data_IF_122618184297
#
_entry.id   IF_122618184297
#
_cell.length_a   1.000
_cell.length_b   1.000
_cell.length_c   1.000
_cell.angle_alpha   90.00
_cell.angle_beta   90.00
_cell.angle_gamma   90.00
#
_symmetry.space_group_name_H-M   'P 1'
#
loop_
_entity.id
_entity.type
_entity.pdbx_description
1 polymer ?
#
# COMPACT_ATOMS: atom_id res chain seq x y z
N UNK A 1 24.82 2.00 2.90
CA UNK A 1 25.51 0.78 3.26
C UNK A 1 26.77 1.51 4.13
N UNK A 2 26.79 0.25 4.76
CA UNK A 2 27.91 0.65 5.80
C UNK A 2 28.97 -1.04 6.20
N UNK A 3 29.89 -0.66 6.43
CA UNK A 3 30.63 -2.18 7.07
C UNK A 3 31.48 -1.87 8.04
N UNK A 4 31.49 -2.50 8.94
CA UNK A 4 31.93 -2.21 10.75
C UNK A 4 31.31 -0.77 11.28
N UNK A 5 30.34 -0.24 10.96
CA UNK A 5 30.01 1.32 10.78
C UNK A 5 30.45 2.28 9.88
N UNK A 6 31.43 1.95 9.47
CA UNK A 6 31.95 3.30 8.62
C UNK A 6 31.03 3.01 7.11
N UNK A 7 30.67 4.12 6.72
CA UNK A 7 29.78 4.43 5.19
C UNK A 7 31.13 3.93 4.00
N UNK A 8 30.33 2.72 3.60
CA UNK A 8 31.30 3.06 2.06
C UNK A 8 30.85 4.07 0.70
N UNK A 9 31.68 4.24 0.76
CA UNK A 9 31.53 5.29 -1.20
C UNK A 9 31.16 4.53 -1.84
N UNK A 10 30.45 3.49 -2.42
CA UNK A 10 30.24 3.29 -3.74
C UNK A 10 28.85 3.37 -4.40
N UNK A 11 29.03 3.62 -6.13
CA UNK A 11 27.71 3.88 -6.28
C UNK A 11 26.72 2.53 -6.33
N UNK A 12 25.56 2.57 -5.75
CA UNK A 12 24.26 1.66 -6.20
C UNK A 12 23.69 1.77 -6.95
N UNK A 13 23.70 1.23 -7.89
CA UNK A 13 22.72 1.24 -9.36
C UNK A 13 22.08 0.11 -8.82
N UNK A 14 20.09 0.77 -9.36
CA UNK A 14 19.08 -0.46 -8.66
C UNK A 14 19.17 -1.57 -10.07
N UNK A 15 19.03 -2.68 -10.04
CA UNK A 15 19.13 -3.84 -11.05
C UNK A 15 20.65 -4.24 -11.08
N UNK A 16 21.62 -3.51 -10.47
CA UNK A 16 22.86 -3.83 -10.78
C UNK A 16 23.42 -4.94 -9.25
N UNK A 17 24.66 -5.63 -9.75
CA UNK A 17 25.44 -5.83 -8.00
C UNK A 17 26.06 -5.01 -7.78
N UNK A 18 26.29 -4.39 -6.49
CA UNK A 18 27.19 -4.25 -5.80
C UNK A 18 28.21 -4.80 -5.40
N UNK A 19 29.71 -4.76 -5.94
CA UNK A 19 30.62 -5.63 -6.09
C UNK A 19 31.55 -4.90 -5.18
N UNK A 20 32.06 -5.32 -3.47
CA UNK A 20 32.64 -5.28 -2.45
C UNK A 20 34.18 -6.09 -2.48
N UNK A 21 35.26 -4.80 -3.27
CA UNK A 21 36.64 -5.94 -2.89
C UNK A 21 37.48 -5.60 -2.11
N UNK A 22 37.86 -6.47 -0.92
CA UNK A 22 38.25 -6.15 0.31
C UNK A 22 39.07 -7.18 0.85
N UNK A 23 40.18 -7.26 1.80
CA UNK A 23 40.43 -8.31 2.63
C UNK A 23 39.19 -8.58 3.73
N UNK A 24 38.44 -9.72 3.78
CA UNK A 24 37.06 -9.72 4.64
C UNK A 24 38.04 -10.65 5.87
N UNK A 25 37.57 -10.49 7.07
CA UNK A 25 37.98 -11.02 8.72
C UNK A 25 36.97 -11.74 8.98
N UNK A 26 37.15 -12.34 9.71
CA UNK A 26 36.11 -13.00 10.95
C UNK A 26 35.35 -11.67 12.00
N UNK A 27 33.81 -11.76 11.87
CA UNK A 27 33.23 -10.41 12.34
C UNK A 27 33.38 -9.44 11.36
N UNK A 28 33.76 -9.08 10.53
CA UNK A 28 33.17 -8.23 9.29
C UNK A 28 31.28 -8.18 9.68
N UNK A 29 30.97 -6.59 9.78
CA UNK A 29 29.31 -6.55 9.56
C UNK A 29 29.20 -5.74 8.12
N UNK A 30 28.45 -6.22 7.25
CA UNK A 30 27.83 -5.15 6.62
C UNK A 30 26.40 -4.87 6.57
N UNK A 31 25.67 -3.43 6.82
CA UNK A 31 24.74 -2.95 7.05
C UNK A 31 24.40 -2.26 5.42
N UNK A 32 23.14 -2.66 5.65
CA UNK A 32 22.15 -2.29 4.25
C UNK A 32 21.32 -2.04 4.60
N UNK A 33 21.48 -0.34 4.48
CA UNK A 33 19.84 0.25 4.63
C UNK A 33 18.52 0.25 3.60
N UNK A 34 17.39 -0.03 3.03
CA UNK A 34 16.74 -0.46 2.18
C UNK A 34 15.48 0.48 2.50
N UNK A 35 15.56 1.68 2.43
CA UNK A 35 14.16 2.73 3.01
C UNK A 35 13.11 2.35 2.07
N UNK A 36 11.55 1.72 2.72
CA UNK A 36 10.38 1.47 2.71
C UNK A 36 9.63 2.22 2.96
N UNK A 37 9.54 3.71 1.75
CA UNK A 37 8.65 4.65 2.16
C UNK A 37 7.26 4.13 1.79
N UNK A 38 6.20 4.13 1.75
CA UNK A 38 4.83 4.35 1.26
C UNK A 38 4.93 5.08 -0.39
N UNK A 39 4.42 4.55 -1.01
CA UNK A 39 4.05 5.44 -2.50
C UNK A 39 2.83 5.05 -2.96
N UNK A 40 1.84 5.47 -3.86
CA UNK A 40 0.71 5.24 -4.44
C UNK A 40 1.43 5.09 -5.97
N UNK A 41 0.29 3.83 -6.37
CA UNK A 41 1.13 3.74 -7.71
C UNK A 41 0.08 4.02 -8.60
N UNK A 42 0.61 4.05 -9.68
CA UNK A 42 -1.18 4.67 -11.02
C UNK A 42 -0.54 3.32 -12.18
N UNK A 43 -1.24 2.61 -12.45
CA UNK A 43 -0.88 1.83 -13.71
C UNK A 43 -1.34 2.60 -14.96
N UNK A 44 -0.12 2.08 -16.15
CA UNK A 44 -0.31 3.08 -17.37
C UNK A 44 -1.56 2.83 -17.95
N UNK A 45 -1.41 4.13 -18.90
CA UNK A 45 -2.44 4.88 -19.30
C UNK A 45 -3.58 3.69 -20.00
N UNK A 46 -2.74 2.67 -20.93
CA UNK A 46 -3.45 1.35 -21.48
C UNK A 46 -3.49 0.22 -20.64
N UNK A 47 -3.60 0.38 -19.76
CA UNK A 47 -4.57 -0.80 -18.40
C UNK A 47 -5.38 -0.34 -18.30
N UNK A 48 -6.90 -0.41 -18.95
CA UNK A 48 -7.71 -0.18 -19.00
C UNK A 48 -8.89 -0.54 -18.06
N UNK A 49 -8.73 -1.54 -17.19
CA UNK A 49 -9.07 -2.25 -15.64
C UNK A 49 -8.96 -0.88 -14.77
N UNK A 50 -7.44 -0.84 -14.40
CA UNK A 50 -6.95 0.17 -13.33
C UNK A 50 -7.14 1.52 -13.71
N UNK A 51 -7.76 1.87 -14.94
CA UNK A 51 -7.92 3.32 -14.96
C UNK A 51 -8.31 4.04 -13.94
N UNK A 52 -7.80 5.47 -13.79
CA UNK A 52 -7.83 6.15 -12.65
C UNK A 52 -7.89 5.24 -11.12
N UNK A 53 -7.64 4.23 -10.72
CA UNK A 53 -7.25 3.33 -10.04
C UNK A 53 -5.86 3.70 -9.12
N UNK A 54 -5.34 3.60 -7.87
CA UNK A 54 -4.23 3.73 -7.85
C UNK A 54 -3.77 2.50 -6.31
N UNK A 55 -3.05 1.95 -6.22
CA UNK A 55 -2.04 0.69 -5.45
C UNK A 55 -1.47 0.95 -4.24
N UNK A 56 -1.56 0.84 -2.82
CA UNK A 56 -1.29 1.29 -2.32
C UNK A 56 0.13 0.30 -1.93
N UNK A 57 1.84 1.17 -2.08
CA UNK A 57 2.81 -0.02 -1.95
C UNK A 57 3.81 0.26 -0.90
N UNK A 58 4.71 -0.07 -0.44
CA UNK A 58 6.08 0.10 0.28
C UNK A 58 7.02 -0.55 0.57
N UNK A 59 7.87 0.38 -0.34
CA UNK A 59 9.23 -0.42 -0.90
C UNK A 59 8.80 -1.71 -2.14
N UNK A 60 9.15 -2.79 -1.87
CA UNK A 60 8.60 -4.01 -2.88
C UNK A 60 7.23 -4.54 -2.48
N UNK A 61 6.53 -4.17 -1.35
CA UNK A 61 5.14 -4.57 -1.28
C UNK A 61 4.19 -4.53 -1.32
N UNK A 62 3.08 -4.46 -1.80
CA UNK A 62 2.03 -4.15 -2.49
C UNK A 62 0.75 -4.29 -1.17
N UNK A 63 -0.16 -3.47 -1.03
CA UNK A 63 -0.63 -3.61 -0.42
C UNK A 63 -2.22 -3.37 -0.69
N UNK A 64 -3.53 -4.36 0.45
CA UNK A 64 -4.60 -4.39 -0.38
C UNK A 64 -5.40 -4.16 0.89
N UNK A 65 -6.32 -3.40 0.63
CA UNK A 65 -8.04 -3.42 1.58
C UNK A 65 -8.48 -4.68 1.56
N UNK A 66 -9.45 -4.93 2.88
CA UNK A 66 -10.18 -6.29 2.61
C UNK A 66 -11.26 -5.39 3.55
N UNK A 67 -12.52 -6.34 2.87
CA UNK A 67 -14.08 -6.36 3.52
C UNK A 67 -14.09 -6.25 5.17
N UNK A 68 -13.22 -7.25 5.76
CA UNK A 68 -13.19 -7.27 7.42
C UNK A 68 -12.93 -5.73 8.33
N UNK A 69 -12.06 -5.49 7.27
CA UNK A 69 -11.61 -3.99 7.68
C UNK A 69 -12.72 -2.49 7.45
N UNK A 70 -13.62 -2.80 6.85
CA UNK A 70 -14.80 -1.60 6.57
C UNK A 70 -16.25 -2.15 7.66
N UNK A 71 -17.14 -0.71 7.43
CA UNK A 71 -18.21 -1.24 8.25
C UNK A 71 -18.73 -2.19 7.32
N UNK A 72 -19.51 -2.56 8.38
CA UNK A 72 -20.49 -3.87 7.75
C UNK A 72 -21.21 -3.73 6.68
N UNK A 73 -22.23 -2.37 6.68
CA UNK A 73 -22.78 -2.10 5.78
C UNK A 73 -22.21 -1.75 4.35
N UNK A 74 -21.17 -1.59 4.54
CA UNK A 74 -20.01 -0.93 3.22
C UNK A 74 -19.22 -2.02 2.24
N UNK A 75 -19.36 -1.70 0.93
CA UNK A 75 -18.75 -2.64 0.14
C UNK A 75 -17.24 -2.47 -0.23
N UNK A 76 -16.57 -2.94 -0.92
CA UNK A 76 -15.16 -2.82 -1.05
C UNK A 76 -15.47 -2.09 -2.00
N UNK A 77 -16.25 -1.65 -2.79
CA UNK A 77 -16.85 -0.94 -4.54
C UNK A 77 -17.37 0.49 -3.54
N UNK A 78 -17.57 0.57 -2.58
CA UNK A 78 -17.67 2.03 -2.08
C UNK A 78 -16.13 2.59 -1.77
N UNK A 79 -14.89 2.10 -1.55
CA UNK A 79 -14.17 2.62 -1.54
C UNK A 79 -13.18 3.41 -2.11
N UNK A 80 -12.64 4.79 -1.80
CA UNK A 80 -11.92 5.24 -2.84
C UNK A 80 -10.68 6.10 -1.68
N UNK A 81 -9.77 5.98 -2.53
CA UNK A 81 -8.22 7.06 -1.68
C UNK A 81 -8.39 8.27 -2.13
N UNK A 82 -8.04 9.31 -1.32
CA UNK A 82 -8.00 10.30 -1.55
C UNK A 82 -6.61 10.09 -1.81
N UNK A 83 -5.97 11.43 -2.88
CA UNK A 83 -4.60 11.41 -3.40
C UNK A 83 -3.73 12.25 -2.57
N UNK A 84 -4.27 12.58 -1.33
CA UNK A 84 -3.13 13.16 -0.37
C UNK A 84 -3.69 12.48 1.34
N UNK A 85 -4.28 11.18 0.86
CA UNK A 85 -4.63 10.48 1.94
C UNK A 85 -3.21 10.35 3.17
N UNK A 86 -3.11 10.47 4.17
CA UNK A 86 -2.18 10.69 5.48
C UNK A 86 -1.80 9.08 5.48
N UNK A 87 -1.09 8.17 5.21
CA UNK A 87 -0.90 6.68 5.30
C UNK A 87 0.49 6.72 6.50
N UNK A 88 0.12 5.96 7.50
CA UNK A 88 1.25 5.55 8.12
C UNK A 88 1.01 3.89 8.30
N UNK A 89 2.80 3.74 8.64
CA UNK A 89 2.95 2.39 8.99
C UNK A 89 2.61 1.96 10.42
N UNK A 90 2.19 0.60 10.46
CA UNK A 90 2.21 0.00 11.95
C UNK A 90 2.31 -0.89 11.84
N UNK A 91 3.24 -1.23 12.97
CA UNK A 91 3.52 -2.54 12.79
C UNK A 91 2.90 -3.50 13.64
N UNK A 92 2.56 -4.81 13.73
CA UNK A 92 1.28 -5.52 14.08
C UNK A 92 1.54 -6.95 14.37
N UNK A 93 2.81 -7.12 15.92
CA UNK A 93 2.89 -8.22 16.03
C UNK A 93 2.82 -9.65 16.23
N UNK A 94 1.34 -9.27 16.75
CA UNK A 94 0.45 -10.27 16.67
C UNK A 94 -0.74 -10.44 15.88
N UNK A 95 -0.39 -10.06 14.78
CA UNK A 95 -1.84 -9.60 13.84
C UNK A 95 -0.87 -10.66 12.70
N UNK A 96 -1.63 -11.43 12.16
CA UNK A 96 -1.88 -12.27 10.46
C UNK A 96 -0.05 -12.83 11.09
N UNK A 97 0.50 -13.20 12.00
CA UNK A 97 1.81 -13.44 12.68
C UNK A 97 3.01 -12.69 12.55
N UNK A 98 2.62 -11.62 12.86
CA UNK A 98 3.55 -10.15 12.65
C UNK A 98 3.85 -9.34 11.69
N UNK A 99 2.51 -8.82 10.82
CA UNK A 99 2.77 -8.22 9.35
C UNK A 99 2.93 -6.76 9.67
N UNK A 100 3.07 -6.12 8.96
CA UNK A 100 3.29 -4.51 8.99
C UNK A 100 2.63 -3.82 8.44
N UNK A 101 1.30 -3.43 8.64
CA UNK A 101 0.16 -2.58 7.86
C UNK A 101 0.20 -1.66 7.91
N UNK A 102 -0.30 -0.57 6.73
CA UNK A 102 -0.81 0.76 6.48
C UNK A 102 -2.06 1.61 7.18
N UNK A 103 -2.03 2.33 8.00
CA UNK A 103 -3.24 2.73 8.44
C UNK A 103 -3.49 3.99 7.50
N UNK A 104 -4.37 4.06 7.22
CA UNK A 104 -4.76 5.74 6.23
C UNK A 104 -6.55 6.14 6.14
N UNK A 105 -6.69 7.36 5.84
CA UNK A 105 -7.96 7.60 5.53
C UNK A 105 -8.44 7.34 4.15
N UNK A 106 -9.71 6.69 4.00
CA UNK A 106 -10.47 6.20 2.77
C UNK A 106 -11.80 7.20 2.97
N UNK A 107 -12.20 7.42 1.78
CA UNK A 107 -13.86 7.68 1.23
C UNK A 107 -14.34 6.25 1.18
N UNK A 108 -16.01 6.52 2.05
CA UNK A 108 -16.65 5.67 1.24
C UNK A 108 -18.13 6.29 0.96
N UNK A 109 -18.29 5.81 -0.11
CA UNK A 109 -19.34 6.46 -0.77
C UNK A 109 -20.54 6.08 -0.18
N UNK A 110 -21.88 7.11 0.00
CA UNK A 110 -23.17 6.58 0.21
C UNK A 110 -24.45 6.92 -0.55
N UNK A 111 -24.31 7.06 -1.57
CA UNK A 111 -24.78 6.95 -2.16
C UNK A 111 -24.94 6.50 -3.61
N UNK A 112 -25.41 4.82 -3.40
CA UNK A 112 -25.73 4.02 -3.83
C UNK A 112 -27.23 4.09 -4.33
N UNK A 113 -27.29 4.67 -5.80
CA UNK A 113 -28.58 4.20 -6.36
C UNK A 113 -28.80 2.35 -6.50
N UNK A 114 -30.23 2.13 -7.35
CA UNK A 114 -30.30 0.96 -7.19
C UNK A 114 -30.60 0.90 -8.29
N UNK A 115 -30.58 1.69 -9.62
CA UNK A 115 -30.66 1.65 -11.17
C UNK A 115 -29.26 1.18 -11.25
N UNK A 116 -29.22 0.11 -12.57
CA UNK A 116 -27.85 -0.11 -13.56
C UNK A 116 -27.33 0.97 -14.17
N UNK A 117 -27.89 2.17 -14.45
CA UNK A 117 -27.78 3.65 -14.57
C UNK A 117 -28.29 4.89 -14.19
N UNK A 118 -27.84 6.10 -13.92
CA UNK A 118 -28.21 6.90 -13.24
C UNK A 118 -27.51 8.62 -14.06
N UNK A 119 -28.16 9.50 -13.86
CA UNK A 119 -27.98 10.85 -14.10
C UNK A 119 -26.90 11.18 -12.67
N UNK A 120 -25.62 11.82 -13.23
CA UNK A 120 -24.26 12.11 -12.73
C UNK A 120 -24.47 12.88 -11.75
N UNK A 121 -25.04 12.41 -10.60
CA UNK A 121 -24.73 13.75 -9.15
C UNK A 121 -23.26 13.82 -8.46
N UNK A 122 -22.92 14.40 -7.54
CA UNK A 122 -22.31 14.57 -6.71
C UNK A 122 -22.65 13.51 -5.68
N UNK A 123 -21.30 12.53 -5.35
CA UNK A 123 -21.38 11.40 -4.48
C UNK A 123 -20.95 12.15 -3.12
N UNK A 124 -22.29 11.66 -2.10
CA UNK A 124 -21.62 12.24 -0.74
C UNK A 124 -20.68 10.45 -0.40
N UNK A 125 -19.90 11.56 0.60
CA UNK A 125 -18.67 10.78 1.05
C UNK A 125 -18.66 10.95 2.52
N UNK A 126 -18.34 9.51 3.08
CA UNK A 126 -17.93 9.55 4.66
C UNK A 126 -16.24 8.95 4.99
N UNK A 127 -15.65 9.86 5.49
CA UNK A 127 -14.31 9.45 5.58
C UNK A 127 -13.91 8.88 6.80
N UNK A 128 -13.04 7.51 6.57
CA UNK A 128 -13.02 6.89 8.09
C UNK A 128 -11.43 6.34 7.54
N UNK A 129 -11.14 5.84 8.79
CA UNK A 129 -9.86 5.42 8.83
C UNK A 129 -9.80 3.90 9.01
N UNK A 130 -9.32 3.38 7.97
CA UNK A 130 -8.99 1.74 8.05
C UNK A 130 -7.72 1.48 7.74
N UNK A 131 -7.20 -0.08 7.63
CA UNK A 131 -6.25 -1.01 7.67
C UNK A 131 -5.96 -1.32 6.18
N UNK A 132 -4.87 -1.36 5.88
CA UNK A 132 -4.34 -2.01 4.09
C UNK A 132 -3.23 -3.36 5.35
N UNK A 133 -3.48 -4.47 4.50
CA UNK A 133 -2.96 -5.67 4.87
C UNK A 133 -1.73 -5.89 4.06
N UNK A 134 -0.64 -6.45 3.86
CA UNK A 134 0.28 -6.62 2.88
C UNK A 134 -0.01 -7.78 1.79
N UNK A 135 -0.39 -7.49 0.73
CA UNK A 135 -1.22 -9.01 -0.64
C UNK A 135 -0.51 -9.80 -0.17
N UNK A 136 0.22 -10.22 0.01
CA UNK A 136 0.64 -11.79 0.80
C UNK A 136 0.46 -12.71 1.49
N UNK A 137 -0.35 -11.80 2.50
CA UNK A 137 -1.31 -12.12 3.65
C UNK A 137 -3.01 -12.38 3.51
N UNK A 138 -3.13 -11.42 2.43
CA UNK A 138 -5.10 -11.76 2.12
C UNK A 138 -5.72 -12.53 2.75
N UNK A 139 -6.72 -12.51 2.98
CA UNK A 139 -7.90 -14.25 3.36
C UNK A 139 -7.44 -15.02 4.32
N UNK A 140 -6.37 -14.18 5.15
CA UNK A 140 -6.09 -15.38 6.39
C UNK A 140 -6.67 -14.95 7.61
N UNK A 141 -7.99 -13.92 7.24
CA UNK A 141 -9.13 -13.86 8.57
C UNK A 141 -10.61 -14.37 8.13
N UNK A 142 -10.36 -15.40 7.31
CA UNK A 142 -11.77 -15.79 6.63
C UNK A 142 -12.37 -15.54 5.32
N UNK A 143 -12.98 -15.91 4.66
CA UNK A 143 -13.51 -15.33 3.55
C UNK A 143 -13.90 -13.80 3.73
N UNK A 144 -13.73 -13.10 2.65
CA UNK A 144 -13.35 -11.45 2.17
C UNK A 144 -13.23 -11.10 0.84
N UNK A 145 -14.39 -10.08 0.85
CA UNK A 145 -14.01 -9.45 -0.31
C UNK A 145 -12.69 -8.78 -0.63
N UNK A 146 -11.27 -8.20 -0.56
CA UNK A 146 -10.73 -7.43 -1.13
C UNK A 146 -10.18 -6.41 -2.85
N UNK A 147 -9.56 -5.44 -2.75
CA UNK A 147 -8.60 -4.54 -3.57
C UNK A 147 -7.49 -4.52 -3.39
N UNK A 148 -6.68 -4.22 -4.02
CA UNK A 148 -5.62 -3.78 -4.47
C UNK A 148 -5.50 -2.50 -4.91
N UNK A 149 -6.49 -2.01 -6.61
CA UNK A 149 -6.37 -0.91 -6.83
C UNK A 149 -7.84 -0.03 -6.58
N UNK A 150 -7.59 1.02 -6.01
CA UNK A 150 -9.07 1.98 -5.71
C UNK A 150 -9.03 2.93 -6.32
N UNK A 151 -10.40 3.15 -6.59
CA UNK A 151 -10.17 4.70 -7.31
C UNK A 151 -10.08 5.85 -6.27
N UNK A 152 -9.08 6.71 -6.97
CA UNK A 152 -8.79 7.93 -6.28
C UNK A 152 -8.97 9.14 -6.76
N UNK A 153 -9.50 9.91 -5.33
CA UNK A 153 -10.07 11.44 -5.55
C UNK A 153 -9.00 12.51 -4.95
N UNK A 154 -8.74 12.96 -6.52
CA UNK A 154 -7.38 13.83 -6.61
C UNK A 154 -7.97 15.30 -5.87
N UNK A 155 -7.73 15.57 -4.59
CA UNK A 155 -7.53 16.52 -3.89
C UNK A 155 -6.72 17.45 -4.20
N UNK A 156 -7.27 18.87 -4.70
CA UNK A 156 -6.27 19.90 -5.19
C UNK A 156 -5.57 20.52 -3.98
#
# INVERSE_FOLDING_TARGET
MKINGDTLDIALVPGEFATITRQWKAGDVIELDMPMHIKLIEGHERIEEVRNQVAVKRGPIVYCIESPDLPESASITDVYLPSKSKLSVQKQPSFLGGVTTIEGEILLRKDRGTGMYRDVSQPEFESISTQFVPYFAWSNRGEAEMSVFLPVIWQQ
#
